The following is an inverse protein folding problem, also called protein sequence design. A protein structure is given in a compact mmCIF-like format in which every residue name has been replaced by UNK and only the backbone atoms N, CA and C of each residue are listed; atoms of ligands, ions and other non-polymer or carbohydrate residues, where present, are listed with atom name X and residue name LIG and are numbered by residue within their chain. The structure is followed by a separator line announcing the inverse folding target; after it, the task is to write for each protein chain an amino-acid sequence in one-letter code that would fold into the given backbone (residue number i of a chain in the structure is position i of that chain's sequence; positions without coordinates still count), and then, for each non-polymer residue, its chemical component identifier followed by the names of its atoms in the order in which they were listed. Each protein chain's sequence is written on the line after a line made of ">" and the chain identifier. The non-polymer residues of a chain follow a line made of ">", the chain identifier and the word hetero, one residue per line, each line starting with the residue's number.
data_IF_957622298701
#
_entry.id   IF_957622298701
#
_cell.length_a   1.000
_cell.length_b   1.000
_cell.length_c   1.000
_cell.angle_alpha   90.00
_cell.angle_beta   90.00
_cell.angle_gamma   90.00
#
_symmetry.space_group_name_H-M   'P 1'
#
loop_
_entity.id
_entity.type
_entity.pdbx_description
1 polymer ?
#
# COMPACT_ATOMS: atom_id res chain seq x y z
N UNK A 1 -6.49 5.51 19.16
CA UNK A 1 -7.11 6.16 19.93
C UNK A 1 -6.94 7.41 20.01
N UNK A 2 -8.02 8.27 20.67
CA UNK A 2 -8.03 10.18 20.24
C UNK A 2 -6.79 10.87 21.08
N UNK A 3 -6.67 11.85 20.69
CA UNK A 3 -5.89 12.28 21.71
C UNK A 3 -6.70 12.61 23.11
N UNK A 4 -7.86 12.63 23.44
CA UNK A 4 -8.86 12.95 24.45
C UNK A 4 -8.75 10.98 25.23
N UNK A 5 -7.93 10.02 24.50
CA UNK A 5 -7.79 8.66 25.08
C UNK A 5 -9.06 7.62 24.53
N UNK A 6 -10.24 8.48 23.72
CA UNK A 6 -11.65 7.48 23.43
C UNK A 6 -10.36 6.06 22.31
N UNK A 7 -11.13 5.06 22.49
CA UNK A 7 -11.09 4.39 21.74
C UNK A 7 -11.87 3.67 20.35
N UNK A 8 -11.28 4.54 19.21
CA UNK A 8 -11.77 5.09 18.03
C UNK A 8 -11.93 3.72 17.00
N UNK A 9 -11.32 2.34 17.03
CA UNK A 9 -11.25 1.63 16.60
C UNK A 9 -10.20 0.85 16.07
N UNK A 10 -10.19 -0.49 15.93
CA UNK A 10 -9.44 -1.46 15.29
C UNK A 10 -9.14 -1.48 13.84
N UNK A 11 -7.76 -1.77 13.14
CA UNK A 11 -7.78 -2.45 11.54
C UNK A 11 -6.97 -3.53 12.33
N UNK A 12 -7.73 -4.60 11.53
CA UNK A 12 -7.19 -6.14 11.13
C UNK A 12 -6.26 -6.02 10.14
N UNK A 13 -5.09 -6.77 10.03
CA UNK A 13 -4.28 -6.96 8.94
C UNK A 13 -5.45 -7.82 7.82
N UNK A 14 -5.34 -7.10 6.36
CA UNK A 14 -6.69 -7.72 5.43
C UNK A 14 -5.77 -8.74 4.80
N UNK A 15 -4.40 -8.84 4.57
CA UNK A 15 -3.41 -10.10 4.21
C UNK A 15 -2.93 -10.85 4.90
N UNK A 16 -3.19 -11.79 5.75
CA UNK A 16 -2.20 -12.48 6.48
C UNK A 16 -0.97 -13.03 5.85
N UNK A 17 0.02 -13.10 6.25
CA UNK A 17 1.50 -14.20 5.89
C UNK A 17 1.02 -15.49 5.71
N UNK A 18 0.47 -15.94 4.74
CA UNK A 18 0.42 -17.19 4.87
C UNK A 18 1.36 -18.49 5.98
N UNK A 19 0.84 -20.03 6.32
CA UNK A 19 1.81 -20.76 6.78
C UNK A 19 2.38 -19.97 8.40
N UNK A 20 2.27 -18.76 8.70
CA UNK A 20 2.75 -18.33 9.94
C UNK A 20 1.93 -18.80 11.18
N UNK A 21 1.05 -19.31 11.02
CA UNK A 21 0.14 -19.90 12.07
C UNK A 21 -0.51 -18.79 12.94
N UNK A 22 -0.28 -17.35 12.98
CA UNK A 22 -0.92 -16.68 13.28
C UNK A 22 -2.54 -16.17 13.49
N UNK A 23 -3.56 -16.00 14.37
CA UNK A 23 -4.65 -16.13 14.33
C UNK A 23 -4.90 -15.04 14.09
N UNK A 24 -5.35 -14.05 13.09
CA UNK A 24 -5.42 -13.01 12.23
C UNK A 24 -7.33 -12.87 12.43
N UNK A 25 -7.49 -11.53 12.83
CA UNK A 25 -8.96 -10.78 12.85
C UNK A 25 -9.26 -10.02 11.65
N UNK A 26 -9.51 -10.58 10.42
CA UNK A 26 -9.56 -9.53 9.45
C UNK A 26 -11.22 -9.11 9.33
N UNK A 27 -11.42 -7.98 9.91
CA UNK A 27 -12.50 -7.45 9.48
C UNK A 27 -13.12 -7.05 8.64
N UNK A 28 -11.75 -6.53 7.54
CA UNK A 28 -12.24 -5.89 6.22
C UNK A 28 -12.96 -4.67 6.42
N UNK A 29 -13.01 -3.65 7.50
CA UNK A 29 -13.26 -2.61 7.55
C UNK A 29 -12.88 -1.29 7.28
N UNK A 30 -11.52 -1.18 6.92
CA UNK A 30 -10.45 -0.34 6.05
C UNK A 30 -10.79 0.80 6.58
N UNK A 31 -10.86 0.93 8.41
CA UNK A 31 -11.37 2.07 8.86
C UNK A 31 -10.71 3.59 8.82
N UNK A 32 -11.00 4.85 8.87
CA UNK A 32 -10.21 6.07 8.55
C UNK A 32 -10.73 7.04 9.63
N UNK A 33 -9.30 7.82 10.05
CA UNK A 33 -9.72 8.71 10.99
C UNK A 33 -9.05 10.00 10.90
N UNK A 34 -10.61 10.95 10.83
CA UNK A 34 -10.53 12.11 11.13
C UNK A 34 -9.56 12.81 12.71
N UNK A 35 -8.34 13.97 11.74
CA UNK A 35 -7.89 14.20 12.34
C UNK A 35 -7.33 15.94 11.79
N UNK A 36 -6.92 16.92 12.85
CA UNK A 36 -6.61 18.50 12.41
C UNK A 36 -6.33 18.26 11.18
N UNK A 37 -5.33 17.36 11.10
CA UNK A 37 -3.88 17.47 10.09
C UNK A 37 -4.13 16.23 8.58
N UNK A 38 -5.36 16.13 8.87
CA UNK A 38 -6.17 15.36 7.68
C UNK A 38 -6.34 13.66 7.91
N UNK A 39 -6.87 12.82 7.11
CA UNK A 39 -7.59 11.90 7.47
C UNK A 39 -6.76 10.43 7.26
N UNK A 40 -6.44 10.35 8.48
CA UNK A 40 -5.52 9.00 8.82
C UNK A 40 -5.93 7.80 8.48
N UNK A 41 -4.72 6.56 8.16
CA UNK A 41 -5.35 5.05 7.74
C UNK A 41 -4.21 4.65 8.56
N UNK A 42 -4.76 3.10 8.46
CA UNK A 42 -3.10 2.17 8.68
C UNK A 42 -3.86 0.96 7.77
N UNK A 43 -2.48 0.42 7.67
CA UNK A 43 -1.99 -0.90 6.92
C UNK A 43 -1.28 -1.48 7.93
N UNK A 44 -1.18 -3.29 7.79
CA UNK A 44 -0.03 -3.82 8.81
C UNK A 44 0.45 -4.97 7.84
N UNK A 45 1.98 -4.24 8.09
CA UNK A 45 2.92 -5.54 7.40
C UNK A 45 2.96 -6.18 5.91
N UNK A 46 2.25 -7.26 5.47
CA UNK A 46 2.38 -7.60 4.33
C UNK A 46 1.08 -6.80 3.40
N UNK A 47 0.43 -6.30 3.67
CA UNK A 47 -0.74 -5.44 3.52
C UNK A 47 -0.31 -4.66 1.70
N UNK A 48 0.73 -4.52 2.47
CA UNK A 48 1.09 -3.09 1.55
C UNK A 48 1.42 -3.76 -0.47
N UNK A 49 1.90 -5.18 0.11
CA UNK A 49 2.05 -6.12 -1.22
C UNK A 49 0.92 -5.94 -2.43
N UNK A 50 -0.11 -5.40 -1.26
CA UNK A 50 -1.44 -5.81 -2.28
C UNK A 50 -1.83 -4.11 -2.38
N UNK A 51 -2.71 -4.58 -3.67
CA UNK A 51 -2.77 -3.14 -4.69
C UNK A 51 -3.99 -2.52 -4.27
N UNK A 52 -4.99 -3.47 -3.62
CA UNK A 52 -6.16 -3.40 -3.22
C UNK A 52 -6.56 -2.59 -1.87
N UNK A 53 -5.74 -3.00 -0.76
CA UNK A 53 -6.18 -2.44 0.48
C UNK A 53 -5.70 -1.25 0.90
N UNK A 54 -4.57 -0.59 -0.10
CA UNK A 54 -4.30 1.34 -0.12
C UNK A 54 -5.75 1.86 -0.90
N UNK A 55 -5.78 1.10 -1.64
CA UNK A 55 -6.82 1.58 -2.44
C UNK A 55 -8.08 1.93 -2.02
N UNK A 56 -8.47 0.89 -1.17
CA UNK A 56 -10.07 0.74 -0.05
C UNK A 56 -9.77 1.69 0.75
N UNK A 57 -8.56 1.97 1.60
CA UNK A 57 -8.97 2.82 2.42
C UNK A 57 -8.62 5.28 1.78
N UNK A 58 -8.00 4.93 0.59
CA UNK A 58 -7.98 5.80 -0.24
C UNK A 58 -9.19 6.37 -0.12
N UNK A 59 -10.03 5.36 -0.98
CA UNK A 59 -11.55 5.65 -1.84
C UNK A 59 -12.49 5.89 -0.35
N UNK A 60 -11.66 5.78 0.91
CA UNK A 60 -12.75 5.92 1.81
C UNK A 60 -12.28 7.48 2.83
N UNK A 61 -11.16 7.98 1.94
CA UNK A 61 -10.66 9.58 2.15
C UNK A 61 -9.30 9.51 3.06
N UNK A 62 -8.51 8.63 2.94
CA UNK A 62 -7.65 8.52 3.69
C UNK A 62 -6.28 9.41 2.80
N UNK A 63 -5.74 10.47 3.32
CA UNK A 63 -4.56 10.82 3.05
C UNK A 63 -2.75 11.12 3.49
N UNK A 64 -3.06 10.03 4.80
CA UNK A 64 -1.67 9.52 5.13
C UNK A 64 -2.32 7.82 5.96
N UNK A 65 -1.21 7.34 5.42
CA UNK A 65 -1.30 5.89 5.96
C UNK A 65 -0.31 5.76 6.62
N UNK A 66 0.02 5.05 7.77
CA UNK A 66 0.47 4.38 9.05
C UNK A 66 0.83 3.19 8.21
N UNK A 67 2.08 2.79 8.40
CA UNK A 67 2.35 1.32 7.87
C UNK A 67 3.54 0.91 9.20
N UNK A 68 2.69 -0.05 10.32
CA UNK A 68 3.78 -0.49 11.15
C UNK A 68 3.78 -1.84 10.60
N UNK A 69 5.31 -1.99 10.89
CA UNK A 69 5.67 -3.77 10.04
C UNK A 69 6.85 -4.28 11.09
N UNK A 70 6.98 -5.13 10.70
CA UNK A 70 8.27 -6.27 10.90
C UNK A 70 8.74 -7.14 9.85
N UNK A 71 9.34 -6.43 9.07
CA UNK A 71 10.45 -6.86 8.15
C UNK A 71 11.21 -7.93 8.63
N UNK A 72 11.81 -9.21 7.40
CA UNK A 72 12.65 -9.98 7.93
C UNK A 72 14.01 -9.81 6.97
N UNK A 73 15.23 -9.68 6.88
CA UNK A 73 16.07 -9.32 6.07
C UNK A 73 16.11 -9.69 4.77
N UNK A 74 15.68 -10.20 3.89
CA UNK A 74 14.96 -10.91 2.81
C UNK A 74 14.36 -10.18 2.20
N UNK A 75 13.05 -9.31 2.59
CA UNK A 75 12.58 -7.99 2.46
C UNK A 75 12.22 -6.91 2.14
N UNK A 76 13.49 -6.80 3.27
CA UNK A 76 13.54 -5.41 3.73
C UNK A 76 13.95 -4.31 2.71
N UNK A 77 14.34 -4.88 1.18
CA UNK A 77 14.58 -3.90 0.32
C UNK A 77 13.49 -3.53 -0.40
N UNK A 78 12.89 -4.82 -0.53
CA UNK A 78 11.17 -5.01 -1.13
C UNK A 78 10.17 -4.36 -0.50
N UNK A 79 9.91 -4.30 0.50
CA UNK A 79 9.17 -3.76 1.28
C UNK A 79 8.88 -2.25 1.37
N UNK A 80 9.96 -1.52 1.31
CA UNK A 80 9.77 -0.09 0.61
C UNK A 80 9.29 0.57 -0.38
N UNK A 81 9.40 -0.54 -1.63
CA UNK A 81 9.30 -0.62 -2.69
C UNK A 81 7.41 -0.32 -3.17
N UNK A 82 7.15 -1.19 -1.95
CA UNK A 82 5.59 -1.35 -2.26
C UNK A 82 5.28 -0.23 -1.63
N UNK A 83 5.44 0.47 -0.66
CA UNK A 83 4.85 1.12 -0.29
C UNK A 83 4.97 3.08 -1.29
N UNK A 84 6.22 3.07 -1.82
CA UNK A 84 6.37 3.74 -2.68
C UNK A 84 5.30 4.17 -3.94
N UNK A 85 5.37 2.39 -4.33
CA UNK A 85 4.21 2.82 -5.32
C UNK A 85 3.12 2.61 -4.99
N UNK A 86 2.56 2.29 -3.81
CA UNK A 86 0.84 2.50 -2.91
C UNK A 86 0.73 4.13 -3.04
N UNK A 87 1.48 4.92 -2.66
CA UNK A 87 2.16 6.36 -2.38
C UNK A 87 1.89 6.60 -3.57
N UNK A 88 2.65 6.14 -4.69
CA UNK A 88 1.93 7.34 -6.30
C UNK A 88 1.11 6.68 -6.87
N UNK A 89 0.42 5.45 -6.84
CA UNK A 89 -0.90 4.80 -7.53
C UNK A 89 -2.24 5.60 -6.79
N UNK A 90 -2.11 5.95 -5.10
CA UNK A 90 -3.46 6.46 -4.86
C UNK A 90 -2.94 7.72 -4.37
N UNK A 91 -1.46 8.47 -4.58
CA UNK A 91 -1.95 9.98 -4.65
C UNK A 91 -1.58 9.78 -3.08
N UNK A 92 -1.06 9.29 -1.68
CA UNK A 92 -1.71 9.31 -0.30
C UNK A 92 -0.07 9.22 0.47
N UNK A 93 0.30 9.95 1.05
CA UNK A 93 1.35 10.01 1.82
C UNK A 93 1.59 9.07 2.93
N UNK A 94 2.62 7.62 2.88
CA UNK A 94 3.16 6.95 3.99
C UNK A 94 4.17 6.93 4.92
N UNK A 95 3.75 6.63 6.57
CA UNK A 95 5.07 6.63 7.57
C UNK A 95 4.87 5.08 7.97
N UNK A 96 5.97 4.64 7.13
CA UNK A 96 6.16 3.39 7.16
C UNK A 96 7.11 3.76 8.86
N UNK A 97 6.74 2.85 9.69
CA UNK A 97 7.44 2.21 10.65
C UNK A 97 7.91 0.99 11.16
N UNK A 98 9.35 0.77 10.68
CA UNK A 98 9.84 -1.01 10.74
C UNK A 98 10.65 -1.25 12.26
N UNK A 99 10.03 -2.32 12.77
CA UNK A 99 10.91 -2.74 13.76
C UNK A 99 12.60 -2.98 13.71
N UNK A 100 12.88 -3.18 12.68
CA UNK A 100 14.00 -3.59 12.30
C UNK A 100 15.20 -2.71 11.29
N UNK A 101 14.03 -2.17 10.11
CA UNK A 101 15.21 -1.54 9.13
C UNK A 101 14.06 -1.56 8.03
N UNK A 102 14.46 -0.18 7.23
CA UNK A 102 13.29 0.19 5.85
C UNK A 102 12.16 0.89 6.57
N UNK A 103 12.46 1.59 7.64
CA UNK A 103 11.50 2.43 7.86
C UNK A 103 11.84 3.78 6.68
N UNK A 104 10.41 4.94 6.94
CA UNK A 104 10.48 5.43 5.38
C UNK A 104 8.84 6.31 5.88
N UNK A 105 9.42 7.55 5.43
CA UNK A 105 8.52 8.65 5.63
C UNK A 105 8.19 8.89 3.59
N UNK A 106 7.14 8.62 3.11
CA UNK A 106 7.25 8.70 1.29
C UNK A 106 6.00 9.84 0.75
N UNK A 107 6.24 10.83 0.14
CA UNK A 107 5.01 11.55 -0.04
C UNK A 107 4.07 11.12 -1.18
N UNK A 108 2.93 11.93 -1.61
CA UNK A 108 1.94 11.07 -2.42
C UNK A 108 2.43 10.76 -4.12
N UNK A 109 3.79 11.21 -3.89
CA UNK A 109 4.14 11.00 -5.96
C UNK A 109 5.32 9.67 -5.83
N UNK A 110 5.16 9.11 -4.45
CA UNK A 110 6.24 8.41 -4.51
C UNK A 110 7.85 8.56 -3.42
N UNK A 111 7.93 9.96 -3.45
CA UNK A 111 9.41 10.08 -3.31
C UNK A 111 9.61 10.05 -1.98
N UNK A 112 11.03 9.03 -1.35
CA UNK A 112 11.16 9.26 -0.13
C UNK A 112 11.71 10.68 0.41
N UNK A 113 11.06 11.22 1.56
CA UNK A 113 11.41 12.00 2.15
C UNK A 113 12.41 11.71 3.59
N UNK A 114 12.40 11.10 4.00
CA UNK A 114 13.56 10.42 5.10
C UNK A 114 13.61 8.74 5.22
N UNK A 115 14.78 8.20 5.36
CA UNK A 115 14.02 6.48 5.32
C UNK A 115 15.67 6.42 6.58
N UNK A 116 15.38 5.16 6.97
CA UNK A 116 16.51 4.40 7.64
C UNK A 116 17.19 3.49 7.15
N UNK A 117 18.52 3.18 7.55
CA UNK A 117 19.48 2.21 6.73
C UNK A 117 18.92 1.03 6.77
N UNK A 118 18.94 0.05 5.43
CA UNK A 118 18.11 -1.26 5.00
C UNK A 118 18.86 -2.35 5.36
N UNK A 119 20.71 -2.26 5.72
CA UNK A 119 21.97 -3.08 5.58
C UNK A 119 22.35 -3.33 7.53
N UNK A 120 21.67 -2.66 8.45
CA UNK A 120 21.48 -2.36 9.90
C UNK A 120 20.56 -2.16 10.22
N UNK A 121 20.69 -3.09 11.66
CA UNK A 121 19.80 -2.57 12.60
C UNK A 121 20.17 -1.12 13.64
N UNK A 122 19.11 0.01 13.19
CA UNK A 122 19.16 0.95 13.60
C UNK A 122 18.35 1.83 14.72
N UNK A 123 18.42 1.94 16.06
CA UNK A 123 17.45 2.78 16.90
C UNK A 123 17.33 4.52 16.33
N UNK A 124 16.47 4.92 15.89
CA UNK A 124 16.50 6.39 15.36
C UNK A 124 15.20 6.72 15.07
N UNK A 125 14.62 8.39 15.13
CA UNK A 125 13.62 8.78 14.57
C UNK A 125 13.74 9.52 13.24
N UNK A 126 12.69 9.18 12.36
CA UNK A 126 12.83 10.07 11.50
C UNK A 126 12.09 10.89 11.76
N UNK A 127 12.09 11.40 10.95
CA UNK A 127 11.29 13.22 11.03
C UNK A 127 11.61 13.79 9.50
N UNK A 128 10.38 13.95 9.32
CA UNK A 128 10.18 14.76 8.03
C UNK A 128 8.83 15.64 7.67
N UNK A 129 8.32 16.62 6.81
CA UNK A 129 7.27 17.32 6.29
C UNK A 129 6.43 16.45 5.73
N UNK A 130 5.16 15.73 5.87
CA UNK A 130 4.48 14.85 5.77
C UNK A 130 3.28 15.71 4.78
N UNK A 131 3.36 16.10 3.15
CA UNK A 131 2.33 17.07 2.50
C UNK A 131 1.26 15.94 2.72
N UNK A 132 -0.15 16.29 2.64
CA UNK A 132 -1.19 15.78 3.44
C UNK A 132 -2.27 16.01 1.79
N UNK A 133 -2.62 15.12 0.92
CA UNK A 133 -2.93 15.58 -0.05
C UNK A 133 -4.42 15.70 -0.23
N UNK A 134 -5.04 16.26 -1.00
CA UNK A 134 -6.06 16.35 -1.56
C UNK A 134 -7.06 14.82 -1.19
N UNK A 135 -8.09 14.63 -0.60
CA UNK A 135 -8.77 13.14 -0.72
C UNK A 135 -9.06 12.61 -1.78
N UNK A 136 -9.32 11.44 -2.00
CA UNK A 136 -10.44 10.98 -3.72
C UNK A 136 -9.13 10.05 -4.56
N UNK A 137 -8.28 10.31 -3.96
CA UNK A 137 -7.15 9.59 -5.30
C UNK A 137 -6.66 9.54 -6.45
N UNK A 138 -6.09 8.72 -7.03
CA UNK A 138 -5.86 9.01 -8.69
C UNK A 138 -7.21 7.99 -9.48
N UNK A 139 -7.03 8.40 -10.93
CA UNK A 139 -7.74 7.23 -11.80
C UNK A 139 -7.60 5.81 -11.38
N UNK A 140 -6.36 5.11 -11.13
CA UNK A 140 -6.75 4.46 -10.36
C UNK A 140 -6.83 3.38 -9.24
N UNK A 141 -6.84 4.85 -8.47
CA UNK A 141 -7.95 4.45 -6.96
C UNK A 141 -9.00 4.02 -7.50
N UNK A 142 -9.62 4.88 -8.52
CA UNK A 142 -11.08 4.93 -8.85
C UNK A 142 -11.20 3.69 -9.60
N UNK A 143 -10.52 3.04 -10.66
CA UNK A 143 -10.77 1.90 -11.79
C UNK A 143 -9.62 0.32 -11.25
N UNK A 144 -8.58 0.54 -10.32
CA UNK A 144 -8.03 -0.55 -10.12
C UNK A 144 -6.81 -1.12 -11.44
N UNK A 145 -6.69 -2.09 -11.57
CA UNK A 145 -5.86 -3.23 -12.11
C UNK A 145 -6.62 -3.19 -14.16
N UNK A 146 -7.52 -2.16 -13.99
CA UNK A 146 -8.59 -2.62 -15.55
C UNK A 146 -7.10 -2.22 -16.97
N UNK A 147 -6.07 -1.52 -16.44
CA UNK A 147 -5.52 -1.93 -17.07
C UNK A 147 -4.46 -2.80 -18.09
N UNK A 148 -4.26 -3.49 -17.14
CA UNK A 148 -3.12 -5.39 -17.09
C UNK A 148 -4.85 -6.35 -17.35
N UNK A 149 -5.64 -5.97 -17.44
CA UNK A 149 -6.89 -6.59 -17.91
C UNK A 149 -7.16 -6.67 -19.20
N UNK A 150 -6.82 -4.99 -19.58
CA UNK A 150 -7.29 -4.83 -20.81
C UNK A 150 -5.94 -5.10 -21.83
N UNK A 151 -4.60 -5.23 -21.38
CA UNK A 151 -3.77 -5.76 -22.18
C UNK A 151 -3.70 -7.20 -21.65
N UNK A 152 -4.05 -8.09 -21.34
CA UNK A 152 -3.98 -9.57 -21.25
C UNK A 152 -5.33 -9.73 -22.15
N UNK A 153 -6.14 -9.11 -22.18
CA UNK A 153 -7.20 -9.72 -23.25
C UNK A 153 -6.76 -9.02 -24.36
N UNK A 154 -6.14 -8.06 -25.03
CA UNK A 154 -5.39 -7.45 -26.20
C UNK A 154 -4.80 -9.08 -26.50
N UNK A 155 -4.12 -9.81 -25.81
CA UNK A 155 -2.84 -10.58 -25.58
C UNK A 155 -3.22 -11.81 -26.37
N UNK A 156 -4.36 -12.23 -25.58
CA UNK A 156 -4.91 -13.80 -26.00
C UNK A 156 -6.07 -13.30 -27.50
N UNK A 157 -6.60 -11.90 -27.64
CA UNK A 157 -7.04 -11.71 -28.96
C UNK A 157 -6.40 -11.94 -29.32
N UNK A 158 -4.86 -11.60 -29.61
CA UNK A 158 -3.93 -10.83 -30.79
C UNK A 158 -3.66 -12.57 -31.38
N UNK A 159 -3.34 -13.48 -29.85
CA UNK A 159 -3.02 -14.81 -29.98
C UNK A 159 -4.05 -15.90 -31.16
N UNK A 160 -5.17 -15.37 -30.50
CA UNK A 160 -5.91 -16.13 -31.41
C UNK A 160 -6.47 -15.91 -32.54
N UNK A 161 -6.04 -14.62 -32.94
CA UNK A 161 -6.27 -14.02 -34.36
C UNK A 161 -4.98 -14.89 -35.26
N UNK A 162 -3.88 -15.13 -34.75
CA UNK A 162 -2.56 -15.66 -34.92
C UNK A 162 -3.00 -17.01 -35.54
N UNK A 163 -3.09 -17.52 -35.10
CA UNK A 163 -3.59 -18.84 -34.68
C UNK A 163 -4.58 -19.41 -35.89
N UNK A 164 -5.99 -18.59 -36.26
CA UNK A 164 -6.83 -18.87 -36.70
C UNK A 164 -6.30 -18.60 -38.34
N UNK A 165 -5.33 -17.36 -38.29
CA UNK A 165 -4.95 -17.14 -39.48
C UNK A 165 -3.91 -17.98 -40.02
N UNK A 166 -3.39 -18.89 -39.43
CA UNK A 166 -2.48 -19.95 -39.72
C UNK A 166 -3.03 -20.96 -39.94
N UNK A 167 -4.35 -21.20 -39.60
CA UNK A 167 -4.86 -22.64 -39.94
C UNK A 167 -6.33 -22.33 -41.56
N UNK A 168 -5.76 -20.90 -41.62
CA UNK A 168 -6.66 -21.11 -42.98
C UNK A 168 -5.63 -20.45 -44.25
N UNK A 169 -4.23 -20.71 -43.70
CA UNK A 169 -3.07 -20.45 -45.05
C UNK A 169 -1.88 -21.85 -45.17
N UNK A 170 -2.76 -22.62 -44.59
CA UNK A 170 -2.50 -24.02 -44.73
C UNK A 170 -3.27 -25.14 -45.35
#
# INVERSE_FOLDING_TARGET
>A
ISPDGEFLGVYGQDHPIPFTGEAFVTERTYPTYQTPFGTLATIICYDNAFTDTTRKLVRKGAQVVAHPTHDWQPIVVMDPLHDIFRAAENRVSFVKADWRYGSAIIDPYGRVLAASPTDRRTKMVLMADVPVPPSGGTLYTRTGDWFGLLCFLGMVAFIGYDVSRRKTRG
#
